data_IF_887803304752
#
_entry.id   IF_887803304752
#
_cell.length_a   1.000
_cell.length_b   1.000
_cell.length_c   1.000
_cell.angle_alpha   90.00
_cell.angle_beta   90.00
_cell.angle_gamma   90.00
#
_symmetry.space_group_name_H-M   'P 1'
#
loop_
_entity.id
_entity.type
_entity.pdbx_description
1 polymer ?
#
# COMPACT_ATOMS: atom_id res chain seq x y z
N UNK A 1 -75.09 6.08 -36.34
CA UNK A 1 -75.29 5.59 -35.25
C UNK A 1 -74.06 4.50 -35.29
N UNK A 2 -72.78 4.42 -35.40
CA UNK A 2 -72.00 3.63 -35.64
C UNK A 2 -71.11 3.05 -34.44
N UNK A 3 -71.35 1.45 -34.43
CA UNK A 3 -70.71 0.65 -33.60
C UNK A 3 -68.98 0.89 -33.63
N UNK A 4 -68.52 0.64 -32.27
CA UNK A 4 -66.46 0.70 -32.04
C UNK A 4 -66.42 -0.67 -31.94
N UNK A 5 -66.33 -1.58 -32.29
CA UNK A 5 -65.82 -2.47 -31.44
C UNK A 5 -64.22 -2.61 -31.06
N UNK A 6 -63.86 -2.41 -29.65
CA UNK A 6 -62.64 -2.29 -29.83
C UNK A 6 -62.21 -3.92 -29.44
N UNK A 7 -60.60 -4.32 -30.09
CA UNK A 7 -60.27 -5.85 -30.30
C UNK A 7 -59.46 -6.11 -28.86
N UNK A 8 -59.43 -7.58 -28.43
CA UNK A 8 -59.05 -7.88 -27.22
C UNK A 8 -57.44 -7.71 -27.27
N UNK A 9 -57.12 -7.05 -25.57
CA UNK A 9 -55.63 -6.78 -25.77
C UNK A 9 -55.17 -8.37 -25.16
N UNK A 10 -53.90 -8.41 -26.02
CA UNK A 10 -53.11 -9.77 -25.99
C UNK A 10 -52.29 -9.51 -24.45
N UNK A 11 -52.07 -10.30 -23.34
CA UNK A 11 -51.12 -10.45 -22.18
C UNK A 11 -49.64 -11.05 -23.12
N UNK A 12 -49.16 -10.32 -23.67
CA UNK A 12 -47.91 -10.92 -23.80
C UNK A 12 -46.86 -9.64 -24.32
N UNK A 13 -46.90 -8.53 -23.55
CA UNK A 13 -45.84 -7.51 -23.44
C UNK A 13 -44.66 -8.28 -22.64
N UNK A 14 -43.90 -8.39 -22.54
CA UNK A 14 -42.70 -8.96 -21.68
C UNK A 14 -42.12 -7.66 -21.00
N UNK A 15 -42.58 -7.23 -19.90
CA UNK A 15 -41.91 -6.43 -19.22
C UNK A 15 -40.26 -7.26 -19.27
N UNK A 16 -39.52 -6.06 -19.92
CA UNK A 16 -37.90 -6.01 -19.62
C UNK A 16 -37.75 -4.87 -18.65
N UNK A 17 -37.37 -6.08 -17.54
CA UNK A 17 -37.16 -5.89 -16.28
C UNK A 17 -35.69 -6.10 -16.68
N UNK A 18 -35.10 -4.75 -17.44
CA UNK A 18 -33.45 -4.37 -17.67
C UNK A 18 -33.57 -3.76 -16.29
N UNK A 19 -32.74 -4.91 -15.14
CA UNK A 19 -32.47 -4.27 -13.87
C UNK A 19 -31.25 -3.41 -13.93
N UNK A 20 -31.53 -2.22 -14.15
CA UNK A 20 -30.70 -1.36 -13.18
C UNK A 20 -29.70 -1.58 -12.75
N UNK A 21 -28.57 -2.86 -13.14
CA UNK A 21 -27.49 -3.59 -12.37
C UNK A 21 -26.46 -1.94 -12.63
N UNK A 22 -26.78 -1.46 -11.39
CA UNK A 22 -25.79 -0.84 -11.10
C UNK A 22 -24.35 -1.81 -10.57
N UNK A 23 -23.00 -1.42 -11.24
CA UNK A 23 -22.25 -2.26 -11.35
C UNK A 23 -21.81 -2.46 -9.94
N UNK A 24 -21.38 -3.49 -9.46
CA UNK A 24 -20.79 -3.41 -7.86
C UNK A 24 -20.21 -2.45 -7.60
N UNK A 25 -19.58 -1.99 -6.90
CA UNK A 25 -18.77 -1.07 -6.33
C UNK A 25 -16.93 -1.58 -6.09
N UNK A 26 -16.20 -0.61 -6.80
CA UNK A 26 -14.74 -1.55 -6.80
C UNK A 26 -14.13 -1.93 -5.42
N UNK A 27 -13.60 -2.84 -5.56
CA UNK A 27 -13.09 -2.81 -4.13
C UNK A 27 -12.17 -1.75 -3.64
N UNK A 28 -12.02 -1.88 -2.23
CA UNK A 28 -11.60 -0.77 -1.39
C UNK A 28 -10.25 -0.95 -1.77
N UNK A 29 -9.26 0.08 -2.12
CA UNK A 29 -8.14 0.74 -1.91
C UNK A 29 -7.52 1.53 -0.98
N UNK A 30 -6.31 1.17 -0.87
CA UNK A 30 -5.70 1.95 0.08
C UNK A 30 -6.25 3.37 0.15
N UNK A 31 -5.91 4.49 -0.78
CA UNK A 31 -6.02 5.33 -0.84
C UNK A 31 -7.85 6.11 -0.10
N UNK A 32 -9.14 4.76 -0.61
CA UNK A 32 -10.32 4.77 -0.63
C UNK A 32 -10.69 4.64 1.00
N UNK A 33 -10.17 3.87 1.78
CA UNK A 33 -9.81 3.99 3.16
C UNK A 33 -10.11 5.28 4.21
N UNK A 34 -10.93 4.92 5.09
CA UNK A 34 -11.07 6.17 6.25
C UNK A 34 -9.40 6.46 6.81
N UNK A 35 -8.89 7.67 6.82
CA UNK A 35 -8.15 8.82 7.26
C UNK A 35 -6.97 7.95 8.55
N UNK A 36 -8.27 7.44 9.40
CA UNK A 36 -7.60 6.60 10.64
C UNK A 36 -7.04 5.24 10.83
N UNK A 37 -7.48 4.52 9.53
CA UNK A 37 -6.89 2.91 9.09
C UNK A 37 -5.84 3.76 8.52
N UNK A 38 -5.64 4.33 7.46
CA UNK A 38 -4.50 4.55 6.46
C UNK A 38 -3.26 4.95 7.69
N UNK A 39 -3.78 6.10 8.71
CA UNK A 39 -2.47 6.27 9.61
C UNK A 39 -2.28 4.88 10.40
N UNK A 40 -3.61 3.82 11.24
CA UNK A 40 -3.05 2.63 11.31
C UNK A 40 -2.19 1.80 10.84
N UNK A 41 -1.82 1.79 9.61
CA UNK A 41 -1.13 0.92 8.48
C UNK A 41 -0.30 1.77 8.23
N UNK A 42 0.22 2.74 7.70
CA UNK A 42 1.30 3.12 8.25
C UNK A 42 2.14 2.95 9.70
N UNK A 43 1.47 3.29 10.34
CA UNK A 43 2.35 3.61 11.68
C UNK A 43 2.73 1.76 11.99
N UNK A 44 2.48 1.04 11.50
CA UNK A 44 2.92 -0.01 11.20
C UNK A 44 4.19 -0.65 10.16
N UNK A 45 4.35 0.27 9.45
CA UNK A 45 5.32 0.08 8.34
C UNK A 45 6.78 0.12 9.00
N UNK A 46 7.83 -0.73 8.70
CA UNK A 46 9.18 -0.11 8.54
C UNK A 46 9.97 1.02 8.07
N UNK A 47 10.39 1.35 8.03
CA UNK A 47 11.23 3.00 7.49
C UNK A 47 11.21 2.52 5.61
N UNK A 48 11.75 1.69 5.77
CA UNK A 48 11.47 1.44 4.14
C UNK A 48 10.67 1.27 3.22
N UNK A 49 9.64 0.57 3.67
CA UNK A 49 8.44 0.25 3.27
C UNK A 49 7.86 1.48 3.68
N UNK A 50 7.21 2.47 4.73
CA UNK A 50 6.82 3.89 4.41
C UNK A 50 7.22 4.81 4.30
N UNK A 51 8.78 5.04 3.91
CA UNK A 51 9.08 5.73 2.54
C UNK A 51 8.87 5.52 1.41
N UNK A 52 8.67 4.17 0.83
CA UNK A 52 8.43 3.76 -0.74
C UNK A 52 6.82 4.78 -0.55
N UNK A 53 5.67 4.10 0.21
CA UNK A 53 4.40 4.36 0.10
C UNK A 53 4.21 5.92 0.18
N UNK A 54 5.00 6.80 0.93
CA UNK A 54 5.04 8.08 1.05
C UNK A 54 5.40 8.61 -0.37
N UNK A 55 5.97 8.25 -1.18
CA UNK A 55 6.57 8.45 -2.52
C UNK A 55 5.52 7.57 -3.91
N UNK A 56 4.71 7.22 -3.27
CA UNK A 56 3.66 6.42 -4.41
C UNK A 56 2.29 7.57 -5.01
N UNK A 57 1.92 8.29 -3.61
CA UNK A 57 0.93 9.53 -4.18
C UNK A 57 1.44 10.53 -2.89
N UNK A 58 0.38 11.70 -3.76
CA UNK A 58 0.79 12.70 -2.55
C UNK A 58 0.21 13.31 -1.45
N UNK A 59 -0.91 12.30 -0.75
CA UNK A 59 -1.78 11.82 0.22
C UNK A 59 -0.84 11.26 0.90
N UNK A 60 -0.12 10.35 0.73
CA UNK A 60 0.64 9.53 1.62
C UNK A 60 2.22 10.57 2.34
N UNK A 61 2.13 11.29 0.99
CA UNK A 61 3.51 12.03 1.05
C UNK A 61 3.49 13.07 2.36
N UNK A 62 1.87 13.85 2.49
CA UNK A 62 1.62 14.35 3.51
C UNK A 62 1.31 13.57 5.11
N UNK A 63 0.56 12.93 4.93
CA UNK A 63 0.30 11.79 6.37
C UNK A 63 1.37 10.74 6.53
N UNK A 64 2.15 10.21 6.24
CA UNK A 64 3.13 9.35 5.76
C UNK A 64 4.52 9.61 6.65
N UNK A 65 4.40 9.64 8.40
CA UNK A 65 5.68 9.77 9.08
C UNK A 65 6.88 8.76 9.35
N UNK A 66 7.96 10.11 8.62
CA UNK A 66 9.41 9.27 8.42
C UNK A 66 10.66 9.75 9.02
N UNK A 67 10.11 9.84 10.21
CA UNK A 67 10.83 11.01 10.96
C UNK A 67 11.74 9.99 11.78
N UNK A 68 12.80 10.49 12.66
CA UNK A 68 14.04 9.90 13.59
C UNK A 68 13.68 8.73 13.59
N UNK A 69 12.47 8.73 14.74
CA UNK A 69 12.12 7.73 15.63
C UNK A 69 12.15 6.08 14.38
N UNK A 70 11.50 6.20 13.81
CA UNK A 70 11.33 5.35 12.55
C UNK A 70 12.53 4.74 12.15
N UNK A 71 13.69 5.69 11.91
CA UNK A 71 14.97 5.41 10.97
C UNK A 71 15.51 4.68 12.46
N UNK A 72 15.61 5.34 13.41
CA UNK A 72 16.52 4.73 13.99
C UNK A 72 15.82 3.33 14.88
N UNK A 73 14.27 2.95 15.20
CA UNK A 73 13.82 1.83 15.08
C UNK A 73 14.51 0.75 13.93
N UNK A 74 14.23 1.39 12.89
CA UNK A 74 14.58 0.06 12.40
C UNK A 74 15.91 0.08 12.11
N UNK A 75 17.00 0.68 12.37
CA UNK A 75 18.72 0.33 12.27
C UNK A 75 18.89 -0.37 13.49
N UNK A 76 18.33 -0.35 15.04
CA UNK A 76 18.14 -1.05 16.15
C UNK A 76 17.36 -2.31 16.03
N UNK A 77 16.17 -2.69 15.18
CA UNK A 77 15.47 -3.86 14.73
C UNK A 77 16.40 -4.78 13.36
N UNK A 78 17.19 -3.72 12.81
CA UNK A 78 18.18 -4.07 12.01
C UNK A 78 19.52 -5.28 12.63
N UNK A 79 19.96 -4.14 13.45
CA UNK A 79 21.54 -4.94 14.67
C UNK A 79 20.70 -6.16 15.46
N UNK A 80 19.75 -5.95 16.32
CA UNK A 80 18.75 -7.42 16.70
C UNK A 80 18.49 -9.02 15.55
N UNK A 81 18.33 -8.52 14.35
CA UNK A 81 18.53 -9.44 13.17
C UNK A 81 19.95 -9.67 12.89
N UNK A 82 20.95 -8.97 13.46
CA UNK A 82 22.09 -9.40 12.70
C UNK A 82 22.65 -8.99 11.56
N UNK A 83 21.64 -7.90 10.84
CA UNK A 83 21.96 -7.80 9.52
C UNK A 83 23.03 -7.10 9.22
N UNK A 84 23.84 -6.42 7.94
CA UNK A 84 24.45 -5.62 8.10
C UNK A 84 24.01 -4.33 8.34
N UNK A 85 24.55 -3.59 9.13
CA UNK A 85 24.00 -2.09 9.54
C UNK A 85 25.22 -0.86 8.67
N UNK A 86 24.21 -0.25 7.98
CA UNK A 86 25.26 0.84 7.59
C UNK A 86 26.32 2.04 7.94
N UNK A 87 25.79 1.51 8.87
CA UNK A 87 26.84 2.66 9.68
C UNK A 87 28.59 2.38 10.33
N UNK A 88 29.11 1.39 9.16
CA UNK A 88 30.71 0.94 9.74
C UNK A 88 31.48 1.67 9.43
N UNK A 89 31.12 3.17 8.95
CA UNK A 89 32.51 3.96 8.73
C UNK A 89 32.15 5.92 8.60
N UNK A 90 30.75 5.72 8.46
CA UNK A 90 30.73 7.11 8.30
C UNK A 90 28.92 7.63 9.24
N UNK A 91 28.86 8.08 10.23
CA UNK A 91 26.98 7.96 10.82
C UNK A 91 26.35 8.24 10.01
N UNK A 92 24.89 7.44 10.39
CA UNK A 92 23.81 7.72 9.28
C UNK A 92 23.35 9.35 9.90
N UNK A 93 23.51 10.21 8.99
CA UNK A 93 22.33 11.54 8.74
C UNK A 93 21.15 11.42 8.92
N UNK A 94 20.32 11.33 9.91
CA UNK A 94 19.07 11.47 10.34
C UNK A 94 18.30 12.33 9.98
N UNK A 95 18.72 13.52 9.88
CA UNK A 95 17.92 14.69 9.31
C UNK A 95 16.85 14.92 8.54
N UNK A 96 17.39 14.39 7.54
CA UNK A 96 16.32 14.09 6.40
C UNK A 96 16.59 12.72 6.00
N UNK A 97 14.88 12.31 5.02
CA UNK A 97 14.98 10.98 4.39
C UNK A 97 16.45 11.11 2.88
N UNK A 98 16.35 12.37 2.52
CA UNK A 98 17.24 12.00 1.37
C UNK A 98 19.06 12.04 1.71
N UNK A 99 19.17 12.33 3.15
CA UNK A 99 20.37 12.28 4.02
C UNK A 99 20.46 10.85 4.26
N UNK A 100 19.54 10.38 4.76
CA UNK A 100 19.65 8.92 5.79
C UNK A 100 19.81 8.02 4.61
N UNK A 101 19.04 8.50 3.17
CA UNK A 101 19.05 7.21 2.39
C UNK A 101 20.58 7.37 1.65
N UNK A 102 21.53 8.11 2.07
CA UNK A 102 22.55 7.93 1.37
C UNK A 102 23.74 6.80 1.66
N UNK A 103 24.46 6.82 0.93
CA UNK A 103 25.72 5.81 1.18
C UNK A 103 25.57 4.74 1.12
N UNK A 104 25.71 3.78 2.86
CA UNK A 104 25.33 2.76 3.27
C UNK A 104 24.07 2.08 3.37
N UNK A 105 23.23 3.30 3.49
CA UNK A 105 21.53 2.80 3.72
C UNK A 105 21.22 2.43 2.01
N UNK A 106 21.73 3.20 0.89
CA UNK A 106 21.35 3.19 -0.12
C UNK A 106 21.46 1.94 -0.50
N UNK A 107 22.70 1.32 -0.21
CA UNK A 107 23.04 -0.28 -0.61
C UNK A 107 22.21 -1.40 -0.13
N UNK A 108 21.95 -0.86 1.25
CA UNK A 108 21.19 -2.12 2.67
C UNK A 108 19.60 -1.78 1.35
N UNK A 109 19.14 -0.63 1.50
CA UNK A 109 17.37 -0.61 0.49
C UNK A 109 17.52 -1.47 -0.73
N UNK A 110 18.76 -1.33 -1.50
CA UNK A 110 18.68 -1.97 -2.80
C UNK A 110 19.13 -3.35 -2.56
N UNK A 111 19.78 -3.67 -1.62
CA UNK A 111 19.77 -5.51 -1.43
C UNK A 111 18.42 -5.99 -0.76
N UNK A 112 17.70 -4.85 -0.28
CA UNK A 112 16.40 -6.06 0.53
C UNK A 112 15.57 -5.90 -1.21
N UNK A 113 15.70 -4.85 -2.10
CA UNK A 113 14.30 -5.61 -3.37
C UNK A 113 15.24 -6.42 -3.95
N UNK A 114 16.51 -6.70 -3.98
CA UNK A 114 16.79 -7.97 -4.72
C UNK A 114 16.82 -9.09 -3.98
N UNK A 115 15.81 -9.07 -2.78
CA UNK A 115 16.12 -10.21 -1.76
C UNK A 115 17.18 -10.80 -1.49
N UNK A 116 17.92 -10.07 -1.64
CA UNK A 116 19.58 -10.53 -0.89
C UNK A 116 19.57 -11.05 0.33
N UNK A 117 19.00 -10.41 1.41
CA UNK A 117 18.44 -10.86 2.66
C UNK A 117 17.55 -12.04 2.84
N UNK A 118 16.72 -12.77 2.32
CA UNK A 118 16.19 -13.40 1.91
C UNK A 118 16.43 -15.01 2.41
N UNK A 119 17.80 -15.30 1.10
CA UNK A 119 18.15 -16.51 1.35
C UNK A 119 19.07 -17.17 2.62
N UNK A 120 19.13 -15.66 3.07
CA UNK A 120 20.08 -16.17 4.61
C UNK A 120 19.16 -16.61 5.64
N UNK A 121 17.51 -16.46 4.90
CA UNK A 121 17.21 -17.18 6.51
C UNK A 121 16.42 -18.98 6.32
N UNK A 122 17.37 -19.47 6.89
CA UNK A 122 17.20 -21.03 6.84
C UNK A 122 15.98 -21.51 7.42
N UNK A 123 15.03 -22.18 6.46
CA UNK A 123 13.44 -22.23 6.98
C UNK A 123 12.26 -21.45 5.65
N UNK A 124 12.83 -19.93 4.96
CA UNK A 124 11.80 -19.83 4.13
C UNK A 124 11.58 -20.68 2.90
N UNK A 125 13.10 -21.64 2.44
CA UNK A 125 12.66 -22.47 0.99
C UNK A 125 11.55 -23.09 1.36
N UNK A 126 10.17 -22.22 0.30
CA UNK A 126 9.06 -23.46 -0.12
C UNK A 126 10.09 -24.39 -0.77
N UNK A 127 10.14 -26.07 -0.63
CA UNK A 127 10.95 -26.99 -0.92
C UNK A 127 10.09 -27.03 -2.31
#
# INVERSE_FOLDING_TARGET
MTLITTPPQDPSTPQNDSENRTPPPPPPTLPTLPPELQSLITAHLSYPDALSLKHTNRHFFQTTDTGVRLKVAWLLERRAQRLACPSRGRGCDLASDLRFCRGGVARVIRRRRMHGECESRAGLGWT
#
